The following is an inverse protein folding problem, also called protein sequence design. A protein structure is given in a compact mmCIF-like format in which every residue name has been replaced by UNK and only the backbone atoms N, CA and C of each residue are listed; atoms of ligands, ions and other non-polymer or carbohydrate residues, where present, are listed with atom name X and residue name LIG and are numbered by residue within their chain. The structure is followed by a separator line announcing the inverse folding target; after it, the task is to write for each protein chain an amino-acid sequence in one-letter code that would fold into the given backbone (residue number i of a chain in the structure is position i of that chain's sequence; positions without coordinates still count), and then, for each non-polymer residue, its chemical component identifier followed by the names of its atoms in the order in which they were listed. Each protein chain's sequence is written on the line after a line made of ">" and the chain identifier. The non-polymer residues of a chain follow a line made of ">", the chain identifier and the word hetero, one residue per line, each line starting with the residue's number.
data_IF_590900581975
#
_entry.id   IF_590900581975
#
_cell.length_a   1.000
_cell.length_b   1.000
_cell.length_c   1.000
_cell.angle_alpha   90.00
_cell.angle_beta   90.00
_cell.angle_gamma   90.00
#
_symmetry.space_group_name_H-M   'P 1'
#
loop_
_entity.id
_entity.type
_entity.pdbx_description
1 polymer ?
#
# COMPACT_ATOMS: atom_id res chain seq x y z
N UNK A 1 4.14 -7.73 -30.46
CA UNK A 1 4.37 -6.66 -30.30
C UNK A 1 2.80 -6.42 -29.43
N UNK A 2 2.29 -6.46 -28.00
CA UNK A 2 1.34 -6.49 -27.09
C UNK A 2 1.05 -4.94 -27.34
N UNK A 3 -0.52 -4.96 -27.50
CA UNK A 3 -0.86 -3.45 -27.81
C UNK A 3 -1.58 -3.30 -26.66
N UNK A 4 -1.38 -1.19 -26.30
CA UNK A 4 -1.26 -1.07 -25.18
C UNK A 4 -2.55 -1.32 -24.32
N UNK A 5 -3.46 -1.03 -25.16
CA UNK A 5 -4.61 -0.97 -24.82
C UNK A 5 -5.45 -2.41 -24.24
N UNK A 6 -4.43 -3.38 -24.30
CA UNK A 6 -4.69 -4.84 -23.77
C UNK A 6 -4.68 -4.58 -22.75
N UNK A 7 -5.42 -5.42 -21.47
CA UNK A 7 -4.85 -6.37 -20.30
C UNK A 7 -3.88 -7.36 -20.72
N UNK A 8 -3.30 -7.16 -19.85
CA UNK A 8 -1.47 -7.92 -19.73
C UNK A 8 -2.14 -9.20 -18.38
N UNK A 9 -1.56 -10.27 -18.74
CA UNK A 9 -2.41 -11.53 -18.35
C UNK A 9 -1.86 -11.70 -17.17
N UNK A 10 -0.50 -11.28 -16.93
CA UNK A 10 -0.01 -10.95 -15.46
C UNK A 10 -0.34 -10.02 -14.77
N UNK A 11 -0.48 -8.72 -15.37
CA UNK A 11 -0.08 -7.21 -14.91
C UNK A 11 -1.54 -6.90 -14.12
N UNK A 12 -2.84 -7.23 -15.33
CA UNK A 12 -4.34 -7.40 -14.95
C UNK A 12 -4.41 -5.71 -16.49
N UNK A 13 -5.82 -5.33 -16.18
CA UNK A 13 -6.04 -4.37 -17.14
C UNK A 13 -5.30 -2.99 -16.69
N UNK A 14 -5.30 -2.28 -18.16
CA UNK A 14 -4.44 -0.92 -18.39
C UNK A 14 -5.20 -0.08 -17.39
N UNK A 15 -4.59 1.00 -17.60
CA UNK A 15 -4.80 2.36 -16.47
C UNK A 15 -6.46 2.74 -16.53
N UNK A 16 -7.12 2.85 -17.64
CA UNK A 16 -7.87 3.57 -18.27
C UNK A 16 -9.60 2.73 -18.02
N UNK A 17 -9.05 0.95 -17.36
CA UNK A 17 -10.10 0.56 -17.34
C UNK A 17 -10.19 -0.29 -15.57
N UNK A 18 -8.92 -0.15 -14.72
CA UNK A 18 -8.85 -0.13 -13.40
C UNK A 18 -8.81 1.46 -12.64
N UNK A 19 -8.68 2.42 -13.07
CA UNK A 19 -8.85 3.98 -12.16
C UNK A 19 -10.08 3.83 -11.56
N UNK A 20 -11.27 3.87 -12.17
CA UNK A 20 -12.61 4.06 -11.64
C UNK A 20 -13.01 3.15 -10.41
N UNK A 21 -12.03 1.52 -10.69
CA UNK A 21 -12.30 0.71 -9.52
C UNK A 21 -12.12 0.96 -8.02
N UNK A 22 -10.63 2.14 -7.97
CA UNK A 22 -10.27 2.45 -6.84
C UNK A 22 -10.58 4.01 -5.74
N UNK A 23 -11.86 4.18 -6.25
CA UNK A 23 -11.77 5.59 -6.17
C UNK A 23 -13.71 5.99 -5.79
N UNK A 24 -14.24 5.24 -5.72
CA UNK A 24 -15.70 4.88 -5.28
C UNK A 24 -16.39 4.10 -4.87
N UNK A 25 -15.86 2.80 -4.64
CA UNK A 25 -15.89 1.77 -3.94
C UNK A 25 -15.74 1.20 -2.63
N UNK A 26 -15.29 2.15 -2.32
CA UNK A 26 -13.95 1.64 -0.85
C UNK A 26 -15.06 2.23 0.46
N UNK A 27 -15.87 3.01 0.20
CA UNK A 27 -16.57 3.25 1.40
C UNK A 27 -18.25 2.29 1.69
N UNK A 28 -18.31 1.86 -0.39
CA UNK A 28 -19.81 1.28 0.00
C UNK A 28 -19.60 -0.25 0.31
N UNK A 29 -17.92 -0.63 0.18
CA UNK A 29 -17.53 -2.04 0.79
C UNK A 29 -17.21 -2.43 2.15
N UNK A 30 -17.53 -1.60 2.97
CA UNK A 30 -17.25 -1.22 3.93
C UNK A 30 -18.76 -1.24 4.70
N UNK A 31 -19.63 -1.24 4.06
CA UNK A 31 -20.97 -1.19 4.77
C UNK A 31 -21.55 -2.53 5.12
N UNK A 32 -20.65 -3.49 4.40
CA UNK A 32 -20.98 -5.35 4.31
C UNK A 32 -20.10 -5.61 4.89
N UNK A 33 -19.38 -5.59 5.27
CA UNK A 33 -17.66 -5.85 6.17
C UNK A 33 -18.17 -6.23 7.33
N UNK A 34 -18.53 -7.09 8.00
CA UNK A 34 -18.95 -8.43 9.09
C UNK A 34 -17.50 -9.04 9.56
N UNK A 35 -17.69 -9.58 10.41
CA UNK A 35 -16.29 -10.28 11.76
C UNK A 35 -15.73 -11.44 10.79
N UNK A 36 -16.70 -11.84 10.58
CA UNK A 36 -15.88 -13.24 9.50
C UNK A 36 -15.64 -12.65 8.40
N UNK A 37 -16.11 -12.14 7.43
CA UNK A 37 -15.20 -11.12 6.49
C UNK A 37 -14.27 -10.85 6.27
N UNK A 38 -13.87 -10.14 7.51
CA UNK A 38 -12.71 -9.55 8.30
C UNK A 38 -11.87 -10.58 8.16
N UNK A 39 -12.03 -11.97 9.22
CA UNK A 39 -10.87 -13.06 9.03
C UNK A 39 -10.28 -13.57 8.14
N UNK A 40 -11.01 -14.03 7.03
CA UNK A 40 -10.95 -14.66 6.19
C UNK A 40 -10.06 -14.08 5.07
N UNK A 41 -10.44 -12.53 5.02
CA UNK A 41 -9.88 -11.26 4.39
C UNK A 41 -8.39 -11.05 4.81
N UNK A 42 -8.19 -11.22 5.96
CA UNK A 42 -7.04 -11.23 6.68
C UNK A 42 -5.93 -12.44 6.76
N UNK A 43 -6.81 -13.65 6.77
CA UNK A 43 -5.75 -14.44 6.95
C UNK A 43 -5.48 -15.18 5.23
N UNK A 44 -6.00 -15.01 4.07
CA UNK A 44 -5.70 -14.20 3.13
C UNK A 44 -4.41 -13.10 2.65
N UNK A 45 -4.70 -12.01 3.28
CA UNK A 45 -3.75 -10.81 3.01
C UNK A 45 -2.23 -11.24 3.32
N UNK A 46 -2.69 -12.01 4.76
CA UNK A 46 -1.05 -12.57 5.23
C UNK A 46 -0.21 -13.38 4.66
N UNK A 47 -1.14 -14.31 4.33
CA UNK A 47 -0.05 -15.15 3.50
C UNK A 47 0.61 -14.20 2.05
N UNK A 48 -0.24 -13.61 1.59
CA UNK A 48 0.24 -12.39 0.59
C UNK A 48 1.24 -11.82 0.99
N UNK A 49 1.16 -11.17 2.01
CA UNK A 49 2.27 -10.77 2.75
C UNK A 49 3.38 -10.97 3.13
N UNK A 50 3.37 -12.28 3.29
CA UNK A 50 4.90 -13.03 3.83
C UNK A 50 5.43 -13.16 2.46
N UNK A 51 4.48 -13.40 1.40
CA UNK A 51 5.61 -13.78 -0.05
C UNK A 51 6.17 -12.55 -0.34
N UNK A 52 5.16 -11.52 0.00
CA UNK A 52 6.13 -9.74 -0.74
C UNK A 52 7.29 -9.59 0.17
N UNK A 53 7.29 -9.49 1.35
CA UNK A 53 8.39 -9.49 2.39
C UNK A 53 9.87 -10.71 1.74
N UNK A 54 9.15 -11.69 1.60
CA UNK A 54 10.15 -12.87 1.64
C UNK A 54 10.77 -12.36 -0.02
N UNK A 55 10.27 -11.34 -0.85
CA UNK A 55 11.21 -10.60 -1.84
C UNK A 55 12.24 -9.94 -1.68
N UNK A 56 12.04 -9.70 -0.20
CA UNK A 56 13.41 -8.45 0.41
C UNK A 56 14.65 -9.09 0.34
N UNK A 57 14.54 -10.53 0.99
CA UNK A 57 15.96 -10.95 1.27
C UNK A 57 17.15 -11.76 0.08
N UNK A 58 16.26 -11.53 -1.22
CA UNK A 58 17.83 -11.96 -2.28
C UNK A 58 17.98 -10.90 -2.55
N UNK A 59 19.43 -10.57 -3.34
CA UNK A 59 19.58 -9.42 -4.12
C UNK A 59 19.40 -9.99 -5.68
N UNK A 60 19.00 -10.73 -5.73
CA UNK A 60 18.45 -11.34 -7.60
C UNK A 60 17.34 -10.68 -8.09
N UNK A 61 17.31 -10.14 -8.90
CA UNK A 61 16.55 -9.42 -9.95
C UNK A 61 15.39 -10.25 -10.66
N UNK A 62 14.40 -10.24 -9.64
CA UNK A 62 13.42 -11.30 -9.80
C UNK A 62 12.53 -11.14 -11.39
N UNK A 63 12.38 -10.09 -12.07
CA UNK A 63 12.06 -9.41 -12.93
C UNK A 63 10.35 -10.33 -13.03
N UNK A 64 9.84 -10.75 -14.38
CA UNK A 64 8.51 -11.06 -14.12
C UNK A 64 8.08 -12.44 -13.39
N UNK A 65 9.36 -13.28 -13.02
CA UNK A 65 9.37 -14.46 -11.69
C UNK A 65 8.63 -13.78 -10.52
N UNK A 66 8.88 -12.37 -9.94
CA UNK A 66 8.19 -11.63 -9.18
C UNK A 66 6.90 -11.91 -9.48
N UNK A 67 5.68 -11.40 -10.36
CA UNK A 67 4.48 -11.57 -10.45
C UNK A 67 4.08 -12.83 -10.93
N UNK A 68 4.99 -13.83 -11.21
CA UNK A 68 4.49 -15.36 -11.35
C UNK A 68 4.24 -15.62 -9.58
N UNK A 69 5.01 -14.81 -8.49
CA UNK A 69 5.22 -15.36 -6.93
C UNK A 69 4.33 -14.89 -6.19
N UNK A 70 4.17 -13.42 -6.87
CA UNK A 70 3.09 -12.44 -6.42
C UNK A 70 1.76 -11.94 -6.99
N UNK A 71 0.66 -12.73 -7.35
CA UNK A 71 -0.18 -12.46 -8.10
C UNK A 71 -1.02 -11.16 -8.41
N UNK A 72 -1.30 -10.60 -8.98
CA UNK A 72 -2.91 -9.70 -8.87
C UNK A 72 -3.47 -9.62 -7.65
N UNK A 73 -4.30 -11.31 -8.02
CA UNK A 73 -5.53 -11.86 -7.08
C UNK A 73 -4.70 -11.29 -4.88
N UNK A 74 -3.48 -11.09 -5.09
CA UNK A 74 -3.01 -10.97 -3.90
C UNK A 74 -2.88 -9.81 -3.59
N UNK A 75 -2.22 -8.80 -4.33
CA UNK A 75 -2.29 -7.85 -4.42
C UNK A 75 -4.00 -7.04 -4.29
N UNK A 76 -4.53 -7.30 -4.78
CA UNK A 76 -6.21 -7.10 -4.09
C UNK A 76 -6.53 -7.50 -2.55
N UNK A 77 -6.04 -8.83 -2.72
CA UNK A 77 -6.39 -9.55 -1.02
C UNK A 77 -5.70 -8.48 -0.29
N UNK A 78 -4.61 -7.79 -0.46
CA UNK A 78 -3.76 -6.82 0.70
C UNK A 78 -4.47 -5.36 0.48
N UNK A 79 -4.82 -5.17 -0.85
CA UNK A 79 -5.74 -3.88 -0.46
C UNK A 79 -7.18 -3.86 0.20
N UNK A 80 -7.34 -4.84 0.15
CA UNK A 80 -9.16 -5.15 1.19
C UNK A 80 -9.10 -4.91 2.80
N UNK A 81 -7.61 -5.37 3.13
CA UNK A 81 -7.34 -4.78 4.65
C UNK A 81 -7.06 -3.37 4.86
N UNK A 82 -7.65 -2.69 3.13
CA UNK A 82 -7.79 -0.96 3.77
C UNK A 82 -9.13 -0.44 4.35
N UNK A 83 -9.99 -1.55 3.92
CA UNK A 83 -11.58 -1.38 3.70
C UNK A 83 -11.83 -1.57 5.58
N UNK A 84 -11.35 -2.11 6.65
CA UNK A 84 -11.59 -1.90 7.82
C UNK A 84 -10.08 -1.30 8.88
N UNK A 85 -10.45 -0.18 9.84
CA UNK A 85 -9.45 0.58 10.41
C UNK A 85 -8.59 -0.58 11.34
N UNK A 86 -9.07 -1.68 11.80
CA UNK A 86 -8.35 -2.67 12.58
C UNK A 86 -7.34 -3.24 11.92
N UNK A 87 -7.58 -3.62 10.52
CA UNK A 87 -6.62 -4.29 9.63
C UNK A 87 -5.66 -3.71 9.15
N UNK A 88 -4.93 -2.22 9.19
CA UNK A 88 -3.76 -1.47 8.80
C UNK A 88 -2.83 -2.05 9.75
N UNK A 89 -2.70 -2.88 10.87
CA UNK A 89 -1.34 -3.06 11.47
C UNK A 89 -1.50 -4.35 11.04
N UNK A 90 -1.54 -4.59 9.96
CA UNK A 90 -0.96 -6.15 9.07
C UNK A 90 -0.01 -5.49 8.36
N UNK A 91 0.09 -4.13 7.87
CA UNK A 91 0.74 -3.62 6.76
C UNK A 91 2.10 -2.86 7.30
N UNK A 92 2.13 -3.17 8.64
CA UNK A 92 3.05 -2.42 9.03
C UNK A 92 4.21 -3.11 9.24
N UNK A 93 4.77 -3.15 7.82
CA UNK A 93 6.34 -4.51 7.83
C UNK A 93 7.38 -3.67 7.28
N UNK A 94 8.46 -3.41 7.75
CA UNK A 94 9.28 -2.42 6.80
C UNK A 94 9.81 -3.58 5.79
N UNK A 95 9.86 -4.51 5.91
CA UNK A 95 10.14 -5.50 4.18
C UNK A 95 8.64 -5.36 3.02
N UNK A 96 7.84 -4.83 3.72
CA UNK A 96 6.60 -4.74 2.88
C UNK A 96 6.91 -3.63 1.98
N UNK A 97 7.58 -2.94 2.32
CA UNK A 97 8.01 -1.35 1.44
C UNK A 97 9.03 -1.88 0.56
N UNK A 98 9.87 -2.49 1.09
CA UNK A 98 11.20 -3.55 -0.08
C UNK A 98 10.66 -4.32 -1.03
N UNK A 99 9.63 -5.32 -0.11
CA UNK A 99 8.68 -5.96 -1.36
C UNK A 99 8.57 -5.20 -2.46
N UNK A 100 7.27 -4.51 -1.98
CA UNK A 100 6.59 -3.56 -2.67
C UNK A 100 7.66 -2.46 -4.10
N UNK A 101 8.57 -2.57 -3.18
CA UNK A 101 10.01 -1.69 -4.52
C UNK A 101 9.83 -2.62 -5.43
N UNK A 102 10.74 -3.86 -5.03
CA UNK A 102 11.18 -5.17 -5.76
C UNK A 102 9.94 -5.54 -7.15
N UNK A 103 8.35 -5.37 -6.51
CA UNK A 103 7.37 -5.68 -7.85
C UNK A 103 7.27 -4.45 -8.92
N UNK A 104 7.20 -3.45 -7.98
CA UNK A 104 7.36 -2.27 -9.05
C UNK A 104 8.49 -2.32 -10.00
N UNK A 105 9.73 -2.56 -9.80
CA UNK A 105 10.83 -2.88 -10.43
C UNK A 105 10.88 -3.93 -11.50
N UNK A 106 9.70 -5.39 -11.02
CA UNK A 106 9.59 -6.04 -12.29
C UNK A 106 9.18 -5.81 -13.35
N UNK A 107 8.45 -4.48 -13.70
CA UNK A 107 7.12 -4.28 -14.31
C UNK A 107 7.98 -3.44 -15.51
N UNK A 108 8.77 -4.46 -16.36
CA UNK A 108 9.55 -3.70 -17.51
C UNK A 108 9.09 -4.11 -18.90
N UNK A 109 8.37 -3.43 -19.56
CA UNK A 109 8.13 -3.92 -21.26
C UNK A 109 8.97 -3.36 -22.19
N UNK A 110 9.95 -4.42 -22.79
CA UNK A 110 11.10 -3.64 -23.72
C UNK A 110 11.26 -2.94 -23.24
N UNK A 111 12.47 -2.20 -22.13
CA UNK A 111 13.03 -1.32 -21.80
C UNK A 111 12.11 -0.35 -21.11
N UNK A 112 10.81 -0.69 -21.08
CA UNK A 112 10.17 0.74 -20.35
C UNK A 112 9.75 0.13 -19.31
N UNK A 113 9.66 1.60 -17.95
CA UNK A 113 9.11 1.21 -16.83
C UNK A 113 7.42 1.52 -16.87
N UNK A 114 6.69 -0.03 -16.58
CA UNK A 114 5.16 -0.27 -16.77
C UNK A 114 4.86 -0.21 -15.65
N UNK A 115 4.81 0.43 -14.37
CA UNK A 115 4.95 0.55 -13.22
C UNK A 115 3.08 0.71 -12.92
N UNK A 116 3.09 2.25 -13.75
CA UNK A 116 1.35 2.75 -13.31
C UNK A 116 0.92 2.49 -14.52
N UNK A 117 1.10 1.40 -15.82
CA UNK A 117 0.60 1.02 -16.84
C UNK A 117 -0.84 0.30 -16.54
N UNK A 118 -0.52 -0.77 -15.90
CA UNK A 118 -1.02 -1.65 -15.36
C UNK A 118 -1.33 -1.77 -13.65
N UNK A 119 -3.06 -2.37 -13.75
CA UNK A 119 -3.45 -2.58 -12.67
C UNK A 119 -2.16 -3.16 -11.37
N UNK A 120 -1.35 -3.58 -11.80
CA UNK A 120 -0.53 -4.55 -10.67
C UNK A 120 0.66 -3.67 -10.13
N UNK A 121 0.77 -2.84 -10.78
CA UNK A 121 2.51 -1.62 -10.25
C UNK A 121 1.09 -0.64 -9.53
N UNK A 122 0.21 -0.27 -9.87
CA UNK A 122 -0.76 0.53 -9.46
C UNK A 122 -1.25 -0.16 -7.51
N UNK A 123 -1.47 -0.84 -7.67
CA UNK A 123 -1.73 -1.70 -6.42
C UNK A 123 -0.28 -1.96 -5.75
N UNK A 124 0.60 -2.52 -6.07
CA UNK A 124 2.11 -2.19 -5.42
C UNK A 124 2.17 -1.21 -4.78
N UNK A 125 2.35 -0.23 -5.48
CA UNK A 125 2.40 1.41 -5.24
C UNK A 125 1.64 1.59 -3.48
N UNK A 126 0.03 1.17 -4.27
CA UNK A 126 -0.56 1.88 -2.90
C UNK A 126 -0.34 1.25 -2.01
N UNK A 127 0.19 -0.37 -2.05
CA UNK A 127 -0.03 -1.03 -0.46
C UNK A 127 1.71 -0.52 0.14
N UNK A 128 2.71 -0.24 -0.77
CA UNK A 128 4.00 0.58 -0.44
C UNK A 128 3.19 1.79 0.51
N UNK A 129 2.27 2.55 -0.24
CA UNK A 129 2.40 4.13 0.33
C UNK A 129 1.36 3.66 1.50
N UNK A 130 0.77 2.41 1.76
CA UNK A 130 0.38 2.42 3.18
C UNK A 130 1.06 1.80 4.44
N UNK A 131 1.73 0.81 3.92
CA UNK A 131 2.40 0.19 4.56
C UNK A 131 3.87 1.31 5.13
N UNK A 132 4.26 2.31 4.57
CA UNK A 132 5.36 3.24 4.68
C UNK A 132 4.47 4.01 5.94
N UNK A 133 3.45 4.80 5.21
CA UNK A 133 2.65 5.50 6.56
C UNK A 133 2.12 4.05 7.72
N UNK A 134 1.39 3.53 7.76
CA UNK A 134 1.51 3.01 9.01
C UNK A 134 3.33 2.47 9.91
N UNK A 135 4.05 2.48 8.99
CA UNK A 135 5.49 2.28 9.60
C UNK A 135 5.92 3.42 10.57
N UNK A 136 5.54 3.92 9.68
CA UNK A 136 5.92 5.95 10.55
C UNK A 136 5.34 6.28 11.54
N UNK A 137 3.85 5.90 11.76
CA UNK A 137 2.94 6.50 12.57
C UNK A 137 3.30 5.44 13.53
N UNK A 138 3.51 4.42 13.71
CA UNK A 138 3.56 3.09 13.96
C UNK A 138 5.16 3.11 15.44
N UNK A 139 6.59 3.82 14.62
CA UNK A 139 7.39 4.68 14.94
C UNK A 139 7.14 5.74 15.75
N UNK A 140 6.47 6.62 15.53
CA UNK A 140 6.13 7.75 16.46
C UNK A 140 4.90 7.41 17.31
N UNK A 141 4.35 6.56 17.61
CA UNK A 141 3.58 5.96 18.45
C UNK A 141 2.39 6.60 18.37
N UNK A 142 2.00 7.10 17.05
CA UNK A 142 0.62 7.74 16.50
C UNK A 142 -0.01 7.02 16.24
N UNK A 143 0.10 5.70 15.66
CA UNK A 143 -1.03 4.52 14.87
C UNK A 143 -2.22 4.24 15.51
N UNK A 144 -1.98 4.00 16.99
CA UNK A 144 -3.92 3.57 17.51
C UNK A 144 -4.73 5.07 17.48
N UNK A 145 -3.65 6.27 17.57
CA UNK A 145 -4.39 7.53 17.80
C UNK A 145 -5.05 7.71 15.96
N UNK A 146 -4.62 7.22 15.17
CA UNK A 146 -5.02 7.27 13.49
C UNK A 146 -6.16 6.66 13.83
N UNK A 147 -6.00 5.24 13.80
CA UNK A 147 -7.02 3.97 14.13
C UNK A 147 -8.50 4.44 14.31
N UNK A 148 -8.30 4.64 16.01
CA UNK A 148 -9.25 5.75 16.78
C UNK A 148 -10.22 7.00 15.80
N UNK A 149 -8.78 7.66 14.69
CA UNK A 149 -9.70 8.72 14.24
C UNK A 149 -10.43 8.15 13.09
N UNK A 150 -9.78 7.18 12.39
CA UNK A 150 -11.00 6.38 11.56
C UNK A 150 -11.50 5.33 11.99
N UNK A 151 -11.93 5.06 13.04
CA UNK A 151 -12.95 4.40 13.34
C UNK A 151 -14.05 5.41 13.75
N UNK A 152 -13.64 6.42 14.18
CA UNK A 152 -14.75 7.74 14.84
C UNK A 152 -14.97 8.59 13.73
N UNK A 153 -15.25 8.03 12.27
CA UNK A 153 -15.19 9.08 10.99
C UNK A 153 -16.46 8.00 10.30
N UNK A 154 -16.84 7.00 10.53
CA UNK A 154 -17.17 6.06 10.10
C UNK A 154 -17.35 6.25 7.98
N UNK A 155 -18.19 7.56 7.79
CA UNK A 155 -18.76 8.40 6.48
C UNK A 155 -17.47 8.75 5.61
N UNK A 156 -16.37 8.66 6.48
CA UNK A 156 -15.08 9.24 5.97
C UNK A 156 -14.24 7.73 5.50
N UNK A 157 -13.81 8.01 4.10
CA UNK A 157 -13.05 7.36 3.45
C UNK A 157 -11.62 6.86 4.27
N UNK A 158 -11.56 5.88 5.00
CA UNK A 158 -10.03 5.02 5.60
C UNK A 158 -8.96 5.88 5.21
N UNK A 159 -8.62 5.86 3.67
CA UNK A 159 -7.16 6.03 3.32
C UNK A 159 -7.26 7.41 3.14
N UNK A 160 -8.17 8.49 2.87
CA UNK A 160 -8.10 9.70 3.52
C UNK A 160 -7.76 10.11 5.25
N UNK A 161 -8.08 9.82 5.55
CA UNK A 161 -8.14 10.02 7.52
C UNK A 161 -6.70 9.53 7.74
N UNK A 162 -6.11 8.30 7.36
CA UNK A 162 -5.15 7.75 7.39
C UNK A 162 -3.87 8.53 6.57
N UNK A 163 -4.25 9.12 5.30
CA UNK A 163 -3.50 10.07 5.00
C UNK A 163 -2.73 11.20 5.17
N UNK A 164 -4.38 11.83 5.94
CA UNK A 164 -3.93 13.36 6.81
C UNK A 164 -3.01 13.08 8.46
N UNK A 165 -2.91 12.03 8.71
CA UNK A 165 -2.61 11.60 9.52
C UNK A 165 -0.62 11.24 9.53
N UNK A 166 -0.89 10.71 8.59
CA UNK A 166 0.52 10.16 8.13
C UNK A 166 0.99 12.06 7.39
N UNK A 167 0.12 12.56 7.15
CA UNK A 167 0.57 13.96 6.82
C UNK A 167 1.17 15.23 7.58
N UNK A 168 0.56 14.85 8.79
CA UNK A 168 0.67 15.57 9.99
C UNK A 168 1.81 15.18 11.03
N UNK A 169 1.67 13.93 10.70
CA UNK A 169 3.47 13.51 11.46
C UNK A 169 4.83 13.84 10.98
N UNK A 170 4.29 14.04 9.55
CA UNK A 170 5.85 14.59 8.53
C UNK A 170 5.71 16.01 8.59
N UNK A 171 4.40 17.14 8.55
CA UNK A 171 4.76 18.21 8.84
C UNK A 171 5.06 18.65 10.68
N UNK A 172 5.19 17.83 11.38
CA UNK A 172 5.30 18.07 12.76
C UNK A 172 7.06 17.71 12.59
N UNK A 173 7.54 16.47 11.91
CA UNK A 173 8.76 16.02 12.20
C UNK A 173 9.68 16.72 11.17
N UNK A 174 9.16 18.01 10.33
CA UNK A 174 10.00 19.11 9.51
C UNK A 174 10.32 20.32 10.02
N UNK A 175 8.99 20.37 10.70
CA UNK A 175 9.23 21.70 11.76
C UNK A 175 9.97 21.70 13.21
N UNK A 176 10.10 20.44 13.61
CA UNK A 176 10.84 20.06 14.29
C UNK A 176 12.51 20.48 14.01
N UNK A 177 12.76 19.13 13.19
CA UNK A 177 14.18 19.60 12.18
C UNK A 177 14.51 21.08 11.88
N UNK A 178 13.60 21.48 11.72
CA UNK A 178 13.94 23.32 11.15
C UNK A 178 14.32 23.87 12.40
N UNK A 179 13.58 23.54 13.43
CA UNK A 179 13.78 24.34 15.38
C UNK A 179 15.16 23.91 15.44
N UNK A 180 15.79 22.56 15.28
CA UNK A 180 16.94 22.37 15.47
C UNK A 180 17.95 23.13 14.90
N UNK A 181 18.06 22.69 14.11
CA UNK A 181 19.60 23.59 12.76
C UNK A 181 19.16 24.92 13.25
N UNK A 182 18.37 26.15 13.56
CA UNK A 182 18.37 27.51 14.14
C UNK A 182 18.88 27.45 15.31
N UNK A 183 18.61 26.40 16.17
CA UNK A 183 19.40 26.60 17.33
C UNK A 183 20.68 26.15 17.57
N UNK A 184 20.99 25.30 16.19
CA UNK A 184 22.33 25.32 15.93
C UNK A 184 23.60 26.18 15.57
N UNK A 185 22.90 27.05 15.19
CA UNK A 185 24.03 28.01 14.02
C UNK A 185 23.76 29.06 14.85
N UNK A 186 23.24 29.18 16.21
CA UNK A 186 23.51 30.48 16.81
C UNK A 186 24.19 30.42 18.04
N UNK A 187 24.57 29.10 18.20
CA UNK A 187 25.96 28.67 19.26
C UNK A 187 27.54 28.82 18.45
#
# INVERSE_FOLDING_TARGET
>A
MSNPDQAHHLWGPPLEEYIQSYSINSVKKRADWDARTELEYRDRARAAISQICDLTGGDQDLGEEAAVRVTLSMLRSIMDLTLSPGTFVELGYPDLVGGCIKLMKSMEISGKDATFRYEYGYLSFRILTVALGVCMLQRADRFNFAVNKMQSNPETELLLVFSQEVSRLVRTLLAEDQGRKHSSSIS
#
